data_IF_412803668955
#
_entry.id   IF_412803668955
#
_cell.length_a   1.000
_cell.length_b   1.000
_cell.length_c   1.000
_cell.angle_alpha   90.00
_cell.angle_beta   90.00
_cell.angle_gamma   90.00
#
_symmetry.space_group_name_H-M   'P 1'
#
loop_
_entity.id
_entity.type
_entity.pdbx_description
1 polymer ?
#
# COMPACT_ATOMS: atom_id res chain seq x y z
N UNK A 1 20.04 40.80 57.91
CA UNK A 1 19.23 41.49 56.81
C UNK A 1 18.61 40.11 55.83
N UNK A 2 17.53 40.27 56.17
CA UNK A 2 16.53 38.87 55.46
C UNK A 2 15.64 39.60 53.80
N UNK A 3 16.41 39.56 52.73
CA UNK A 3 15.97 39.80 51.82
C UNK A 3 14.65 39.50 51.50
N UNK A 4 13.58 40.27 51.15
CA UNK A 4 12.24 39.84 51.16
C UNK A 4 11.67 39.55 49.50
N UNK A 5 12.30 38.12 49.30
CA UNK A 5 11.93 37.99 47.60
C UNK A 5 10.23 37.91 47.49
N UNK A 6 10.14 39.15 46.86
CA UNK A 6 8.54 38.94 46.20
C UNK A 6 8.58 37.97 45.06
N UNK A 7 7.21 37.18 45.67
CA UNK A 7 6.46 36.34 45.52
C UNK A 7 5.65 36.78 44.25
N UNK A 8 5.95 36.62 42.57
CA UNK A 8 5.10 37.22 41.44
C UNK A 8 4.03 35.97 41.19
N UNK A 9 2.63 36.53 41.82
CA UNK A 9 1.24 35.77 41.76
C UNK A 9 0.83 36.06 40.45
N UNK A 10 0.08 34.54 39.92
CA UNK A 10 0.09 34.91 38.24
C UNK A 10 -1.81 35.57 38.61
N UNK A 11 -1.99 36.57 37.27
CA UNK A 11 -3.53 36.92 37.61
C UNK A 11 -4.61 35.84 36.91
N UNK A 12 -5.61 36.16 37.46
CA UNK A 12 -6.85 35.26 36.45
C UNK A 12 -7.01 35.60 35.25
N UNK A 13 -6.34 37.08 34.98
CA UNK A 13 -6.89 36.88 33.26
C UNK A 13 -5.65 36.43 33.02
N UNK A 14 -4.58 36.63 32.90
CA UNK A 14 -3.11 36.22 32.80
C UNK A 14 -3.32 34.50 32.27
N UNK A 15 -3.98 33.57 33.00
CA UNK A 15 -4.37 32.80 32.98
C UNK A 15 -5.80 32.12 32.24
N UNK A 16 -6.28 33.08 32.06
CA UNK A 16 -7.64 32.73 30.94
C UNK A 16 -7.13 33.07 29.41
N UNK A 17 -6.70 34.30 29.35
CA UNK A 17 -5.88 34.70 28.65
C UNK A 17 -5.07 33.37 27.71
N UNK A 18 -4.53 32.67 28.64
CA UNK A 18 -3.53 31.37 28.26
C UNK A 18 -4.22 30.73 27.50
N UNK A 19 -5.06 30.06 28.27
CA UNK A 19 -5.69 28.53 27.66
C UNK A 19 -6.68 29.41 26.49
N UNK A 20 -7.97 30.78 26.30
CA UNK A 20 -8.65 30.31 25.24
C UNK A 20 -7.42 30.77 24.43
N UNK A 21 -6.15 30.74 24.40
CA UNK A 21 -5.45 30.93 22.51
C UNK A 21 -4.94 29.61 22.73
N UNK A 22 -4.91 28.71 23.64
CA UNK A 22 -4.43 27.12 23.74
C UNK A 22 -6.13 26.88 23.20
N UNK A 23 -7.26 27.01 23.29
CA UNK A 23 -7.97 26.59 22.82
C UNK A 23 -8.24 26.79 21.70
N UNK A 24 -7.90 28.04 21.20
CA UNK A 24 -8.09 28.04 19.36
C UNK A 24 -7.53 27.75 18.73
N UNK A 25 -5.73 27.44 19.09
CA UNK A 25 -5.31 27.03 18.42
C UNK A 25 -5.30 24.97 18.33
N UNK A 26 -5.60 24.49 19.58
CA UNK A 26 -6.14 23.57 19.87
C UNK A 26 -7.67 23.00 18.58
N UNK A 27 -8.69 24.03 18.44
CA UNK A 27 -9.60 23.55 17.59
C UNK A 27 -9.55 23.86 16.36
N UNK A 28 -8.17 24.60 15.84
CA UNK A 28 -7.96 24.49 14.11
C UNK A 28 -7.09 23.12 13.97
N UNK A 29 -5.68 22.73 15.27
CA UNK A 29 -4.77 21.64 14.74
C UNK A 29 -5.67 20.09 14.67
N UNK A 30 -6.71 19.68 15.98
CA UNK A 30 -7.36 18.90 15.69
C UNK A 30 -7.89 18.28 14.23
N UNK A 31 -8.54 18.61 13.40
CA UNK A 31 -9.41 18.42 12.50
C UNK A 31 -8.27 18.51 10.97
N UNK A 32 -6.61 19.32 11.34
CA UNK A 32 -5.99 19.44 9.91
C UNK A 32 -5.13 18.30 10.03
N UNK A 33 -4.98 17.87 11.64
CA UNK A 33 -3.88 16.89 11.48
C UNK A 33 -4.21 15.14 11.13
N UNK A 34 -6.10 15.35 11.11
CA UNK A 34 -6.04 13.86 10.43
C UNK A 34 -6.08 13.98 8.91
N UNK A 35 -6.27 14.97 8.36
CA UNK A 35 -6.34 15.05 6.67
C UNK A 35 -4.93 14.86 6.24
N UNK A 36 -3.40 15.27 7.04
CA UNK A 36 -2.62 15.41 7.33
C UNK A 36 -1.74 13.78 7.10
N UNK A 37 -2.45 13.05 8.04
CA UNK A 37 -2.27 11.65 8.55
C UNK A 37 -2.83 11.09 7.30
N UNK A 38 -3.74 11.10 6.68
CA UNK A 38 -4.57 10.43 5.60
C UNK A 38 -3.35 10.73 4.60
N UNK A 39 -2.84 12.19 3.94
CA UNK A 39 -2.44 12.19 2.80
C UNK A 39 -0.82 11.77 2.61
N UNK A 40 -0.09 11.81 4.23
CA UNK A 40 1.39 11.35 4.13
C UNK A 40 1.17 9.63 4.29
N UNK A 41 -0.16 9.03 4.53
CA UNK A 41 -0.50 7.52 4.34
C UNK A 41 -0.72 7.25 2.51
N UNK A 42 -1.70 8.09 2.50
CA UNK A 42 -1.48 7.74 0.79
C UNK A 42 -0.30 7.70 0.26
N UNK A 43 0.75 9.09 0.35
CA UNK A 43 1.95 9.06 -0.01
C UNK A 43 3.24 7.55 -0.27
N UNK A 44 3.16 7.72 1.61
CA UNK A 44 3.92 6.10 1.70
C UNK A 44 3.58 5.08 0.64
N UNK A 45 2.34 4.32 0.94
CA UNK A 45 1.51 3.67 0.05
C UNK A 45 1.77 3.56 -1.41
N UNK A 46 2.12 4.74 -1.66
CA UNK A 46 2.34 5.16 -3.30
C UNK A 46 3.55 4.51 -4.16
N UNK A 47 4.29 6.02 -2.53
CA UNK A 47 6.15 5.12 -2.67
C UNK A 47 6.41 3.75 -2.43
N UNK A 48 5.52 2.92 -1.66
CA UNK A 48 5.76 1.62 -1.45
C UNK A 48 5.66 0.78 -2.73
N UNK A 49 4.39 1.06 -2.93
CA UNK A 49 3.87 0.40 -5.06
C UNK A 49 4.95 0.85 -5.83
N UNK A 50 5.26 2.00 -5.76
CA UNK A 50 6.38 2.68 -7.08
C UNK A 50 7.48 1.20 -6.64
N UNK A 51 7.85 1.16 -5.69
CA UNK A 51 9.01 0.12 -5.33
C UNK A 51 8.97 -1.13 -5.66
N UNK A 52 7.88 -1.82 -5.54
CA UNK A 52 7.33 -2.75 -5.63
C UNK A 52 7.13 -2.93 -7.22
N UNK A 53 6.16 -2.17 -7.75
CA UNK A 53 6.30 -2.36 -9.70
C UNK A 53 7.89 -1.78 -10.12
N UNK A 54 8.49 -1.42 -9.04
CA UNK A 54 10.08 -1.17 -9.98
C UNK A 54 10.58 -2.55 -10.08
N UNK A 55 10.44 -3.54 -8.59
CA UNK A 55 10.86 -4.95 -8.31
C UNK A 55 10.21 -5.85 -9.83
N UNK A 56 9.06 -6.05 -9.91
CA UNK A 56 8.52 -6.51 -10.75
C UNK A 56 9.08 -6.20 -12.49
N UNK A 57 9.60 -5.00 -13.14
CA UNK A 57 9.84 -4.56 -13.97
C UNK A 57 11.47 -4.71 -14.03
N UNK A 58 11.97 -4.96 -12.35
CA UNK A 58 13.91 -5.47 -12.75
C UNK A 58 13.36 -7.13 -12.83
N UNK A 59 12.44 -8.05 -12.23
CA UNK A 59 12.32 -9.17 -12.64
C UNK A 59 11.99 -9.50 -14.02
N UNK A 60 10.89 -8.87 -14.61
CA UNK A 60 11.22 -9.02 -16.44
C UNK A 60 12.00 -8.87 -16.90
N UNK A 61 12.87 -8.16 -16.74
CA UNK A 61 14.05 -7.83 -17.07
C UNK A 61 14.69 -8.79 -17.05
N UNK A 62 15.16 -10.09 -15.61
CA UNK A 62 15.22 -10.98 -15.94
C UNK A 62 15.46 -12.15 -16.31
N UNK A 63 13.77 -12.58 -16.26
CA UNK A 63 13.36 -13.37 -16.75
C UNK A 63 12.28 -13.51 -17.82
N UNK A 64 12.43 -12.44 -18.16
CA UNK A 64 11.14 -11.75 -19.55
C UNK A 64 9.83 -11.77 -19.85
N UNK A 65 9.31 -12.10 -18.33
CA UNK A 65 7.83 -12.38 -17.66
C UNK A 65 7.58 -11.70 -16.27
N UNK A 66 6.21 -10.90 -16.37
CA UNK A 66 5.90 -10.96 -14.89
C UNK A 66 6.04 -11.93 -13.88
N UNK A 67 6.02 -12.08 -12.92
CA UNK A 67 5.69 -13.16 -11.94
C UNK A 67 4.26 -12.94 -11.67
N UNK A 68 3.40 -14.24 -11.87
CA UNK A 68 2.23 -14.78 -12.05
C UNK A 68 2.12 -15.48 -11.06
N UNK A 69 1.05 -14.71 -10.06
CA UNK A 69 0.84 -15.49 -9.12
C UNK A 69 -1.45 -16.16 -9.20
N UNK A 70 -1.52 -16.25 -10.23
CA UNK A 70 -3.08 -16.25 -10.76
C UNK A 70 -2.94 -17.74 -11.71
N UNK A 71 -3.82 -18.45 -11.28
CA UNK A 71 -4.05 -19.80 -12.41
C UNK A 71 -4.07 -19.43 -14.27
N UNK A 72 -5.32 -18.41 -13.83
CA UNK A 72 -5.67 -18.23 -15.37
C UNK A 72 -5.79 -16.52 -16.05
N UNK A 73 -5.50 -15.30 -15.25
CA UNK A 73 -4.93 -14.45 -15.74
C UNK A 73 -4.14 -13.25 -14.85
N UNK A 74 -3.36 -12.55 -15.30
CA UNK A 74 -2.66 -11.52 -14.34
C UNK A 74 -2.49 -10.99 -13.32
N UNK A 75 -4.38 -11.28 -13.14
CA UNK A 75 -4.88 -10.34 -11.06
C UNK A 75 -4.48 -11.40 -10.23
N UNK A 76 -3.94 -11.04 -9.36
CA UNK A 76 -4.49 -11.35 -8.14
C UNK A 76 -4.41 -10.83 -6.81
N UNK A 77 -5.08 -10.93 -5.52
CA UNK A 77 -5.42 -10.14 -4.55
C UNK A 77 -4.09 -11.01 -3.55
N UNK A 78 -3.34 -10.49 -3.07
CA UNK A 78 -2.54 -10.83 -1.69
C UNK A 78 -3.36 -10.18 -0.54
N UNK A 79 -4.07 -11.66 0.24
CA UNK A 79 -5.11 -10.93 1.57
C UNK A 79 -4.55 -12.04 2.48
N UNK A 80 -3.78 -12.95 2.68
CA UNK A 80 -3.38 -13.71 3.48
C UNK A 80 -1.75 -13.63 3.54
N UNK A 81 -1.53 -14.82 4.55
CA UNK A 81 -0.09 -15.45 4.44
C UNK A 81 0.29 -16.23 3.19
N UNK A 82 -0.30 -16.79 2.80
CA UNK A 82 0.00 -17.52 1.28
C UNK A 82 0.24 -16.65 0.49
N UNK A 83 0.02 -15.87 0.06
CA UNK A 83 -0.11 -14.84 -1.13
C UNK A 83 1.01 -13.99 -0.54
N UNK A 84 1.16 -13.63 0.63
CA UNK A 84 2.79 -12.89 1.25
C UNK A 84 4.03 -13.63 1.22
N UNK A 85 3.74 -15.33 1.53
CA UNK A 85 4.90 -15.81 0.86
C UNK A 85 5.14 -15.73 -0.45
N UNK A 86 4.35 -15.90 -1.71
CA UNK A 86 4.36 -16.32 -2.80
C UNK A 86 4.98 -14.60 -3.28
N UNK A 87 4.78 -13.78 -2.64
CA UNK A 87 4.80 -12.16 -3.41
C UNK A 87 6.70 -12.29 -2.86
N UNK A 88 6.94 -12.46 -1.45
CA UNK A 88 8.66 -12.62 -0.86
C UNK A 88 8.92 -13.27 -1.66
N UNK A 89 8.66 -14.73 -1.96
CA UNK A 89 9.77 -15.85 -2.88
C UNK A 89 9.99 -15.01 -4.23
N UNK A 90 8.86 -14.82 -4.83
CA UNK A 90 9.19 -14.06 -6.08
C UNK A 90 9.87 -13.26 -6.09
N UNK A 91 9.78 -11.93 -5.30
CA UNK A 91 10.18 -10.74 -5.37
C UNK A 91 11.94 -10.56 -4.46
N UNK A 92 11.91 -11.25 -3.71
CA UNK A 92 12.66 -11.30 -2.52
C UNK A 92 13.80 -12.21 -2.44
N UNK A 93 13.75 -13.21 -3.27
CA UNK A 93 14.18 -15.17 -3.16
C UNK A 93 14.18 -15.64 -1.53
N UNK A 94 13.92 -14.80 -0.43
CA UNK A 94 13.61 -15.46 0.93
C UNK A 94 12.48 -15.50 1.39
N UNK A 95 12.57 -16.45 2.44
CA UNK A 95 11.28 -16.04 3.22
C UNK A 95 10.86 -15.00 4.32
N UNK A 96 9.66 -14.83 4.86
CA UNK A 96 9.10 -13.84 5.72
C UNK A 96 10.33 -13.74 7.43
N UNK A 97 10.87 -14.89 7.43
CA UNK A 97 11.44 -14.96 9.03
C UNK A 97 13.05 -14.94 8.70
N UNK A 98 13.42 -14.75 7.12
CA UNK A 98 14.89 -14.74 6.37
C UNK A 98 14.94 -16.12 6.26
N UNK A 99 16.35 -16.48 5.76
CA UNK A 99 16.37 -17.81 4.72
C UNK A 99 15.77 -17.73 3.34
N UNK A 100 16.26 -18.68 2.50
CA UNK A 100 15.95 -19.08 1.56
C UNK A 100 14.09 -19.20 1.21
N UNK A 101 13.60 -18.59 0.01
CA UNK A 101 11.87 -18.85 -0.10
C UNK A 101 11.79 -21.02 -0.43
N UNK A 102 11.11 -21.09 -0.34
CA UNK A 102 10.50 -22.38 -0.77
C UNK A 102 10.41 -22.54 -1.88
N UNK A 103 10.72 -23.52 -3.12
CA UNK A 103 10.28 -23.81 -4.41
C UNK A 103 9.21 -23.17 -4.76
N UNK A 104 8.40 -23.84 -4.11
CA UNK A 104 6.78 -23.54 -4.37
C UNK A 104 6.47 -21.92 -4.44
N UNK A 105 7.46 -21.33 -3.54
CA UNK A 105 6.88 -19.83 -3.77
C UNK A 105 7.84 -18.67 -4.38
N UNK A 106 8.69 -19.80 -5.21
CA UNK A 106 9.32 -18.60 -6.06
C UNK A 106 8.28 -17.93 -7.28
N UNK A 107 7.72 -18.56 -7.91
CA UNK A 107 7.00 -18.20 -9.13
C UNK A 107 7.82 -17.26 -10.07
N UNK A 108 8.95 -18.06 -10.32
CA UNK A 108 9.86 -17.88 -11.75
C UNK A 108 10.94 -17.39 -11.21
N UNK A 109 11.12 -17.00 -10.12
CA UNK A 109 12.56 -16.39 -9.50
C UNK A 109 13.36 -17.78 -9.28
N UNK A 110 14.00 -18.51 -10.10
CA UNK A 110 14.39 -20.07 -9.79
C UNK A 110 15.99 -19.62 -8.65
N UNK A 111 16.08 -18.78 -9.92
CA UNK A 111 18.02 -18.15 -9.01
C UNK A 111 17.59 -16.98 -7.50
N UNK A 112 16.43 -17.25 -7.04
CA UNK A 112 16.63 -16.35 -6.38
C UNK A 112 17.33 -15.29 -5.71
N UNK A 113 17.37 -14.10 -6.73
CA UNK A 113 17.58 -12.75 -6.76
C UNK A 113 16.28 -12.14 -6.27
N UNK A 114 17.12 -10.57 -5.20
CA UNK A 114 16.74 -10.27 -4.33
C UNK A 114 16.45 -9.20 -5.40
N UNK A 115 15.03 -8.55 -5.87
CA UNK A 115 14.48 -7.25 -6.50
C UNK A 115 14.18 -6.74 -5.23
N UNK A 116 13.73 -6.91 -4.74
CA UNK A 116 12.93 -5.90 -3.13
C UNK A 116 13.62 -6.84 -1.99
N UNK A 117 13.62 -5.99 -1.13
CA UNK A 117 13.97 -6.25 0.40
C UNK A 117 12.53 -5.33 0.95
N UNK A 118 11.47 -6.25 2.01
CA UNK A 118 10.99 -5.89 2.63
C UNK A 118 10.92 -5.55 3.99
N UNK A 119 10.36 -4.72 4.37
CA UNK A 119 10.86 -4.20 5.64
C UNK A 119 9.87 -4.19 6.42
N UNK A 120 10.06 -4.30 7.93
CA UNK A 120 8.91 -4.28 9.20
C UNK A 120 8.06 -3.65 9.03
N UNK A 121 7.55 -1.83 7.79
CA UNK A 121 6.90 -1.68 7.71
C UNK A 121 5.99 -1.97 6.68
N UNK A 122 6.51 -3.08 5.68
CA UNK A 122 5.51 -3.59 4.94
C UNK A 122 5.09 -4.84 5.09
N UNK A 123 5.03 -5.49 6.78
CA UNK A 123 4.63 -6.59 7.14
C UNK A 123 3.47 -6.30 8.70
N UNK A 124 2.65 -7.05 8.24
CA UNK A 124 2.42 -7.06 9.89
C UNK A 124 3.01 -7.54 11.16
N UNK A 125 3.76 -8.18 11.33
CA UNK A 125 4.45 -8.66 12.41
C UNK A 125 6.11 -9.05 11.71
N UNK A 126 7.10 -9.14 12.22
CA UNK A 126 8.38 -9.87 11.74
C UNK A 126 8.23 -11.76 12.41
N UNK A 127 6.91 -11.99 11.79
CA UNK A 127 6.52 -13.37 12.13
C UNK A 127 6.56 -14.27 10.34
N UNK A 128 6.42 -15.92 10.87
CA UNK A 128 5.93 -16.46 9.84
C UNK A 128 4.63 -16.44 8.66
N UNK A 129 3.90 -16.04 10.11
CA UNK A 129 2.41 -15.65 9.63
C UNK A 129 2.06 -14.33 8.94
N UNK A 130 3.29 -13.13 8.89
CA UNK A 130 3.11 -12.14 8.34
C UNK A 130 2.93 -11.78 7.48
N UNK A 131 1.08 -10.48 7.24
CA UNK A 131 0.44 -10.99 6.36
C UNK A 131 1.25 -9.40 5.46
N UNK A 132 1.30 -8.77 3.91
CA UNK A 132 1.62 -7.62 3.88
C UNK A 132 0.89 -6.40 4.17
N UNK A 133 1.04 -5.28 4.38
CA UNK A 133 0.15 -4.08 4.68
C UNK A 133 0.78 -3.16 4.04
N UNK A 134 -0.57 -2.05 3.64
CA UNK A 134 0.01 -0.85 3.59
C UNK A 134 0.17 0.22 4.57
N UNK A 135 0.31 1.31 4.08
CA UNK A 135 0.66 2.06 4.97
C UNK A 135 -0.49 2.16 6.15
N UNK A 136 -1.56 2.46 5.65
CA UNK A 136 -3.23 2.59 6.58
C UNK A 136 -3.54 1.67 7.04
N UNK A 137 -2.53 0.42 7.20
CA UNK A 137 -3.45 -0.98 7.66
C UNK A 137 -3.67 -2.55 6.89
N UNK A 138 -4.24 -1.67 5.83
CA UNK A 138 -4.81 -2.51 5.28
C UNK A 138 -3.90 -3.82 4.21
N UNK A 139 -4.47 -5.11 4.82
CA UNK A 139 -4.07 -6.34 4.04
C UNK A 139 -4.20 -7.07 3.15
N UNK A 140 -5.29 -6.30 2.44
CA UNK A 140 -5.79 -6.68 1.13
C UNK A 140 -4.79 -5.39 -0.11
N UNK A 141 -4.02 -5.77 -0.97
CA UNK A 141 -3.36 -5.34 -1.85
C UNK A 141 -3.37 -6.44 -2.95
N UNK A 142 -4.11 -5.99 -4.63
CA UNK A 142 -4.54 -6.36 -5.18
C UNK A 142 -3.47 -5.95 -6.57
N UNK A 143 -2.95 -6.76 -7.61
CA UNK A 143 -1.69 -6.89 -8.11
C UNK A 143 -2.66 -6.66 -9.87
N UNK A 144 -2.16 -6.50 -10.87
CA UNK A 144 -2.90 -6.93 -11.94
C UNK A 144 -1.21 -6.81 -12.89
N UNK A 145 -0.79 -7.84 -13.51
CA UNK A 145 0.26 -7.77 -14.48
C UNK A 145 0.27 -8.02 -16.00
N UNK A 146 0.36 -7.82 -16.68
CA UNK A 146 -0.29 -7.78 -18.37
C UNK A 146 0.74 -8.98 -19.13
N UNK A 147 -0.17 -10.25 -18.69
CA UNK A 147 0.10 -11.99 -18.95
C UNK A 147 -0.27 -11.76 -20.60
N UNK A 148 -0.26 -10.90 -21.49
CA UNK A 148 -0.50 -10.64 -22.84
C UNK A 148 0.60 -10.10 -23.42
N UNK A 149 1.32 -9.42 -23.12
CA UNK A 149 3.01 -8.88 -23.10
C UNK A 149 2.49 -7.81 -24.41
N UNK A 150 1.03 -7.15 -24.50
CA UNK A 150 0.90 -5.82 -25.31
C UNK A 150 1.57 -4.48 -24.63
N UNK A 151 2.14 -5.03 -23.59
CA UNK A 151 2.17 -3.24 -22.78
C UNK A 151 1.21 -2.54 -22.40
N UNK A 152 0.23 -3.43 -21.90
CA UNK A 152 -0.70 -2.64 -21.85
C UNK A 152 -1.67 -3.66 -20.37
N UNK A 153 -2.25 -3.05 -19.43
CA UNK A 153 -3.26 -3.87 -18.78
C UNK A 153 -4.89 -3.31 -19.63
N UNK A 154 -5.40 -4.06 -19.49
CA UNK A 154 -6.67 -4.12 -19.91
C UNK A 154 -7.66 -5.59 -19.30
N UNK A 155 -9.38 -5.69 -19.70
CA UNK A 155 -9.78 -6.71 -19.73
C UNK A 155 -9.28 -7.74 -19.77
N UNK A 156 -8.00 -7.97 -20.81
CA UNK A 156 -7.56 -9.48 -20.61
C UNK A 156 -6.92 -9.76 -19.76
N UNK A 157 -5.99 -8.84 -18.58
CA UNK A 157 -5.36 -9.29 -17.80
C UNK A 157 -6.06 -9.67 -16.47
N UNK A 158 -7.46 -9.40 -16.17
CA UNK A 158 -8.36 -9.65 -15.07
C UNK A 158 -9.14 -10.12 -15.53
N UNK A 159 -9.85 -11.00 -14.23
CA UNK A 159 -11.28 -12.14 -14.74
C UNK A 159 -12.56 -10.91 -15.03
N UNK A 160 -12.53 -10.12 -13.94
CA UNK A 160 -13.74 -9.60 -13.97
C UNK A 160 -13.69 -8.41 -12.74
N UNK A 161 -14.49 -6.92 -12.79
CA UNK A 161 -14.55 -6.05 -12.07
C UNK A 161 -14.61 -6.68 -10.66
N UNK A 162 -15.22 -7.64 -10.32
CA UNK A 162 -15.65 -8.03 -8.79
C UNK A 162 -14.40 -8.98 -7.87
N UNK A 163 -13.47 -9.24 -8.84
CA UNK A 163 -12.34 -9.86 -8.65
C UNK A 163 -11.16 -8.75 -8.42
N UNK A 164 -11.42 -8.22 -8.61
CA UNK A 164 -10.58 -7.01 -8.28
C UNK A 164 -11.20 -5.87 -6.53
N UNK A 165 -11.85 -6.70 -6.34
CA UNK A 165 -12.46 -6.37 -5.41
C UNK A 165 -11.01 -6.12 -4.10
N UNK A 166 -11.04 -5.22 -3.17
CA UNK A 166 -9.81 -5.17 -2.15
C UNK A 166 -10.48 -4.50 -0.80
N UNK A 167 -10.43 -4.90 0.36
CA UNK A 167 -10.71 -4.31 1.52
C UNK A 167 -9.99 -3.47 2.10
N UNK A 168 -10.72 -2.50 3.25
CA UNK A 168 -10.39 -1.78 4.28
C UNK A 168 -9.86 -2.95 5.02
N UNK A 169 -9.01 -2.96 6.73
CA UNK A 169 -8.58 -3.33 7.61
C UNK A 169 -10.50 -3.36 8.42
N UNK A 170 -11.00 -2.04 8.30
CA UNK A 170 -12.00 -1.89 8.86
C UNK A 170 -13.50 -2.17 7.87
N UNK A 171 -13.13 -2.99 6.95
CA UNK A 171 -13.98 -3.89 6.08
C UNK A 171 -14.77 -3.31 5.33
N UNK A 172 -14.69 -2.52 4.68
CA UNK A 172 -15.03 -1.16 3.65
C UNK A 172 -14.49 -1.59 2.44
N UNK A 173 -14.68 -1.43 1.10
CA UNK A 173 -13.98 -1.96 0.18
C UNK A 173 -13.57 -1.24 -1.24
N UNK A 174 -12.92 -1.42 -1.71
CA UNK A 174 -12.76 -0.33 -3.44
C UNK A 174 -12.66 -1.61 -4.46
N UNK A 175 -13.12 -0.97 -5.60
CA UNK A 175 -13.20 -1.32 -6.54
C UNK A 175 -12.23 -0.95 -7.66
N UNK A 176 -11.60 -0.99 -8.26
CA UNK A 176 -11.16 -0.55 -9.30
C UNK A 176 -12.36 -0.45 -10.56
N UNK A 177 -12.51 0.77 -10.94
CA UNK A 177 -13.54 1.05 -11.80
C UNK A 177 -12.92 0.22 -13.30
N UNK A 178 -13.85 -0.09 -14.09
CA UNK A 178 -14.07 -0.94 -15.32
C UNK A 178 -14.74 0.06 -16.56
N UNK A 179 -14.15 -0.11 -17.73
CA UNK A 179 -15.58 -0.17 -18.80
C UNK A 179 -14.60 0.99 -19.71
N UNK A 180 -15.60 1.52 -20.63
CA UNK A 180 -15.58 2.68 -21.35
C UNK A 180 -15.23 4.08 -20.88
N UNK A 181 -14.63 4.76 -21.49
CA UNK A 181 -14.07 6.16 -21.12
C UNK A 181 -13.31 6.98 -20.45
N UNK A 182 -12.48 7.89 -20.34
CA UNK A 182 -10.87 8.08 -19.87
C UNK A 182 -11.20 8.04 -18.10
N UNK A 183 -12.45 8.46 -17.69
CA UNK A 183 -12.82 8.56 -16.40
C UNK A 183 -12.70 7.20 -15.33
N UNK A 184 -13.03 6.10 -16.25
CA UNK A 184 -12.16 4.54 -15.32
C UNK A 184 -10.84 4.61 -15.14
N UNK A 185 -10.77 3.81 -13.82
CA UNK A 185 -9.83 3.39 -13.20
C UNK A 185 -8.93 2.83 -14.11
N UNK A 186 -9.00 1.92 -14.64
CA UNK A 186 -9.02 0.86 -15.66
C UNK A 186 -9.85 0.60 -17.24
N UNK A 187 -9.67 1.89 -18.51
CA UNK A 187 -10.28 1.69 -19.47
C UNK A 187 -10.30 0.37 -20.19
N UNK A 188 -11.42 0.04 -21.06
CA UNK A 188 -11.28 -0.80 -22.23
C UNK A 188 -9.77 -0.88 -23.07
N UNK A 189 -9.59 0.50 -23.02
CA UNK A 189 -8.47 0.55 -24.50
C UNK A 189 -7.03 0.16 -23.37
N UNK A 190 -7.35 0.00 -22.24
CA UNK A 190 -6.03 -0.52 -20.83
C UNK A 190 -5.55 0.89 -20.98
N UNK A 191 -4.38 0.65 -19.83
CA UNK A 191 -3.96 1.39 -18.97
C UNK A 191 -2.19 1.14 -20.00
N UNK A 192 -1.51 2.24 -20.36
CA UNK A 192 -0.14 1.59 -20.63
C UNK A 192 0.88 1.40 -19.22
N UNK A 193 1.03 -0.19 -19.39
CA UNK A 193 1.41 0.05 -18.13
C UNK A 193 2.17 -2.10 -17.85
N UNK A 194 2.89 -2.65 -17.70
CA UNK A 194 2.93 -3.54 -17.37
C UNK A 194 2.34 -4.39 -15.52
N UNK A 195 2.54 -3.31 -15.25
CA UNK A 195 1.84 -4.15 -13.51
C UNK A 195 1.08 -2.69 -13.07
N UNK A 196 0.04 -3.01 -12.54
CA UNK A 196 -0.97 -2.09 -11.92
C UNK A 196 -0.56 -2.59 -10.17
N UNK A 197 -0.68 -2.10 -9.45
CA UNK A 197 -0.63 -2.01 -7.99
C UNK A 197 -1.93 -1.14 -7.24
N UNK A 198 -2.48 -2.37 -6.26
CA UNK A 198 -3.96 -1.05 -6.20
C UNK A 198 -4.23 -1.42 -4.14
N UNK A 199 -4.64 -0.50 -3.70
CA UNK A 199 -5.37 -0.86 -2.37
C UNK A 199 -6.36 0.05 -1.67
N UNK A 200 -7.40 -0.34 -1.18
CA UNK A 200 -8.53 0.49 -0.94
C UNK A 200 -8.28 1.94 0.22
N UNK A 201 -7.19 2.09 0.51
CA UNK A 201 -7.12 3.32 0.98
C UNK A 201 -7.50 3.56 2.31
N UNK A 202 -7.98 4.94 3.06
CA UNK A 202 -8.60 5.01 4.21
C UNK A 202 -9.61 4.26 4.59
N UNK A 203 -10.32 4.76 3.48
CA UNK A 203 -12.32 4.15 3.93
C UNK A 203 -12.52 3.74 2.99
N UNK A 204 -12.34 2.49 2.34
CA UNK A 204 -12.69 2.46 0.73
C UNK A 204 -13.53 3.12 0.11
N UNK A 205 -14.23 2.83 -0.62
CA UNK A 205 -15.36 3.94 -1.71
C UNK A 205 -14.47 4.35 -3.38
N UNK A 206 -15.15 5.32 -3.62
CA UNK A 206 -14.51 5.74 -4.93
C UNK A 206 -13.20 5.85 -5.33
N UNK A 207 -12.27 5.60 -4.08
CA UNK A 207 -10.99 6.64 -4.85
C UNK A 207 -9.78 5.76 -3.81
N UNK A 208 -9.62 4.39 -4.14
CA UNK A 208 -8.36 4.19 -3.63
C UNK A 208 -7.19 4.30 -3.75
N UNK A 209 -5.70 3.86 -3.16
CA UNK A 209 -4.71 3.99 -3.92
C UNK A 209 -4.09 3.13 -5.11
N UNK A 210 -3.68 3.89 -5.91
CA UNK A 210 -3.11 2.58 -7.41
C UNK A 210 -1.67 3.18 -7.63
N UNK A 211 -0.71 2.64 -7.92
CA UNK A 211 0.53 2.99 -8.75
C UNK A 211 0.31 1.78 -9.72
N UNK A 212 0.83 2.32 -11.46
CA UNK A 212 0.97 1.30 -11.94
C UNK A 212 2.44 2.12 -13.09
N UNK A 213 3.03 1.08 -13.76
CA UNK A 213 4.17 1.56 -14.32
C UNK A 213 4.31 0.88 -15.69
#
# INVERSE_FOLDING_TARGET
MYSKKTKSAFTLIELLTVIAVIGILAAIMIPTVGAVRTSANKAKTKSQFSQWITAYELFRQEYGYYPNFATNRGNFIINDNAGTLKFAGALTGKNLIGGNALDANLYGNEKRISFYSLSDGDLTSSEADAILRDAFGNTQVGIIVDVTGDGRITADDYTNATALRVETKDGKAFTPSTGTGSDKDIPTDGIRAGVLIYSAGKDGGSKGVMSWK
#
